data_IF_994892221404
#
_entry.id   IF_994892221404
#
_cell.length_a   1.000
_cell.length_b   1.000
_cell.length_c   1.000
_cell.angle_alpha   90.00
_cell.angle_beta   90.00
_cell.angle_gamma   90.00
#
_symmetry.space_group_name_H-M   'P 1'
#
loop_
_entity.id
_entity.type
_entity.pdbx_description
1 polymer ?
#
# COMPACT_ATOMS: atom_id res chain seq x y z
N UNK A 1 -23.80 -27.11 -7.00
CA UNK A 1 -22.41 -26.51 -7.08
C UNK A 1 -21.91 -26.69 -8.09
N UNK A 2 -21.57 -25.58 -8.86
CA UNK A 2 -20.42 -25.40 -10.03
C UNK A 2 -18.93 -25.45 -9.27
N UNK A 3 -17.62 -26.55 -9.57
CA UNK A 3 -16.56 -26.62 -9.03
C UNK A 3 -15.88 -25.54 -9.62
N UNK A 4 -16.03 -25.33 -10.70
CA UNK A 4 -15.15 -24.08 -11.55
C UNK A 4 -15.20 -22.48 -10.57
N UNK A 5 -16.89 -22.66 -10.02
CA UNK A 5 -17.08 -21.22 -8.99
C UNK A 5 -16.96 -21.48 -8.07
N UNK A 6 -16.52 -22.72 -7.21
CA UNK A 6 -16.41 -22.47 -5.81
C UNK A 6 -14.66 -22.39 -5.99
N UNK A 7 -13.91 -23.06 -7.13
CA UNK A 7 -12.48 -22.60 -7.11
C UNK A 7 -11.94 -21.66 -7.62
N UNK A 8 -12.55 -20.91 -8.14
CA UNK A 8 -12.76 -19.17 -8.26
C UNK A 8 -12.75 -18.33 -7.08
N UNK A 9 -13.53 -18.42 -6.32
CA UNK A 9 -14.03 -18.07 -5.14
C UNK A 9 -12.82 -17.93 -4.31
N UNK A 10 -12.41 -19.31 -3.75
CA UNK A 10 -11.03 -19.67 -3.09
C UNK A 10 -9.58 -18.95 -3.29
N UNK A 11 -10.16 -18.54 -4.81
CA UNK A 11 -8.61 -17.74 -5.28
C UNK A 11 -8.78 -16.53 -5.62
N UNK A 12 -10.09 -16.25 -5.02
CA UNK A 12 -9.96 -14.60 -4.66
C UNK A 12 -10.04 -14.37 -3.11
N UNK A 13 -10.86 -15.06 -2.78
CA UNK A 13 -10.39 -15.02 -1.25
C UNK A 13 -8.67 -15.22 -1.11
N UNK A 14 -7.91 -16.45 -1.20
CA UNK A 14 -6.63 -16.73 -1.19
C UNK A 14 -5.79 -15.06 -1.58
N UNK A 15 -6.35 -14.73 -2.76
CA UNK A 15 -5.49 -13.25 -2.94
C UNK A 15 -5.74 -11.98 -2.44
N UNK A 16 -6.82 -12.31 -1.46
CA UNK A 16 -7.11 -11.04 -0.47
C UNK A 16 -6.79 -11.02 0.29
N UNK A 17 -6.33 -12.43 0.95
CA UNK A 17 -5.25 -12.69 2.37
C UNK A 17 -4.01 -12.32 2.14
N UNK A 18 -3.51 -12.61 0.49
CA UNK A 18 -2.45 -12.31 0.50
C UNK A 18 -2.07 -10.89 0.33
N UNK A 19 -2.86 -9.71 -0.41
CA UNK A 19 -3.18 -8.32 -0.57
C UNK A 19 -2.70 -7.61 0.69
N UNK A 20 -3.72 -8.29 1.60
CA UNK A 20 -3.41 -7.56 3.24
C UNK A 20 -2.24 -7.87 4.55
N UNK A 21 -2.11 -8.76 3.81
CA UNK A 21 -0.71 -9.24 4.65
C UNK A 21 0.59 -8.70 3.95
N UNK A 22 0.46 -8.55 2.66
CA UNK A 22 1.74 -7.89 1.90
C UNK A 22 1.92 -6.03 2.11
N UNK A 23 0.30 -5.61 2.44
CA UNK A 23 0.37 -4.39 2.72
C UNK A 23 0.39 -3.99 4.42
N UNK A 24 1.08 -4.65 5.02
CA UNK A 24 1.16 -4.73 6.38
C UNK A 24 0.29 -4.27 6.76
N UNK A 25 0.32 -3.63 8.61
CA UNK A 25 0.08 -2.74 9.69
C UNK A 25 -0.40 -1.07 9.02
N UNK A 26 -1.08 -0.56 9.21
CA UNK A 26 -1.12 0.78 9.31
C UNK A 26 0.49 1.72 9.54
N UNK A 27 1.68 1.33 10.31
CA UNK A 27 2.45 1.48 10.63
C UNK A 27 3.65 1.15 9.75
N UNK A 28 3.30 -0.34 8.55
CA UNK A 28 4.39 -1.15 7.98
C UNK A 28 4.83 -0.19 6.98
N UNK A 29 4.75 1.07 6.64
CA UNK A 29 5.16 1.82 5.25
C UNK A 29 6.15 1.93 4.25
N UNK A 30 7.31 1.05 5.01
CA UNK A 30 8.66 0.32 4.55
C UNK A 30 7.84 -0.97 3.63
N UNK A 31 7.04 -1.78 4.21
CA UNK A 31 6.59 -2.89 3.26
C UNK A 31 6.11 -2.67 2.49
N UNK A 32 4.65 -1.24 2.23
CA UNK A 32 4.30 -1.32 1.42
C UNK A 32 4.65 -0.74 -0.21
N UNK A 33 5.90 0.33 0.26
CA UNK A 33 6.99 0.61 -0.67
C UNK A 33 7.61 -0.44 -1.21
N UNK A 34 7.87 -1.55 -0.75
CA UNK A 34 8.90 -2.60 -1.45
C UNK A 34 7.31 -3.63 -2.14
N UNK A 35 6.35 -3.21 -1.80
CA UNK A 35 4.94 -3.86 -2.60
C UNK A 35 4.82 -3.02 -3.84
N UNK A 36 4.61 -2.42 -3.32
CA UNK A 36 4.76 -1.16 -4.63
C UNK A 36 5.50 -0.73 -5.50
N UNK A 37 6.55 -1.06 -5.39
CA UNK A 37 7.78 -0.73 -5.88
C UNK A 37 7.92 -2.20 -6.81
N UNK A 38 7.63 -3.27 -6.16
CA UNK A 38 8.05 -4.87 -7.08
C UNK A 38 6.36 -4.37 -8.04
N UNK A 39 5.23 -3.77 -8.13
CA UNK A 39 4.26 -3.63 -9.29
C UNK A 39 5.30 -2.57 -10.34
N UNK A 40 5.61 -1.69 -10.24
CA UNK A 40 6.43 -1.09 -10.69
C UNK A 40 7.19 -1.94 -11.55
N UNK A 41 8.12 -2.32 -11.21
CA UNK A 41 9.65 -3.18 -11.48
C UNK A 41 8.62 -4.50 -12.71
N UNK A 42 8.23 -5.26 -11.66
CA UNK A 42 7.41 -6.29 -12.41
C UNK A 42 6.37 -5.97 -13.63
N UNK A 43 6.00 -4.32 -13.83
CA UNK A 43 5.57 -3.81 -14.90
C UNK A 43 6.25 -3.29 -15.80
N UNK A 44 7.58 -3.59 -15.66
CA UNK A 44 9.11 -2.93 -16.48
C UNK A 44 8.91 -1.72 -16.83
N UNK A 45 8.13 -1.06 -15.64
CA UNK A 45 8.16 0.30 -15.49
C UNK A 45 6.97 1.08 -15.86
N UNK A 46 6.25 0.37 -16.25
CA UNK A 46 4.75 0.98 -16.90
C UNK A 46 3.60 1.68 -15.96
N UNK A 47 3.75 0.60 -14.85
CA UNK A 47 3.15 1.50 -13.86
C UNK A 47 3.53 2.22 -12.80
N UNK A 48 3.84 4.03 -13.24
CA UNK A 48 4.61 4.97 -12.84
C UNK A 48 3.35 5.04 -11.84
N UNK A 49 2.04 5.02 -11.47
CA UNK A 49 1.45 5.53 -9.90
C UNK A 49 2.40 4.61 -8.65
N UNK A 50 2.75 3.20 -8.91
CA UNK A 50 2.71 2.47 -7.44
C UNK A 50 4.01 2.92 -7.37
N UNK A 51 5.20 3.38 -8.36
CA UNK A 51 6.38 4.17 -7.52
C UNK A 51 6.36 5.24 -6.65
N UNK A 52 5.07 6.35 -7.37
CA UNK A 52 4.90 7.23 -6.79
C UNK A 52 4.28 7.14 -5.54
N UNK A 53 3.47 6.01 -5.49
CA UNK A 53 2.67 5.56 -3.74
C UNK A 53 3.75 4.51 -3.06
N UNK A 54 5.14 4.33 -3.70
CA UNK A 54 5.63 3.67 -2.82
C UNK A 54 6.89 5.10 -2.04
N UNK A 55 6.80 5.60 -3.12
CA UNK A 55 7.51 7.37 -2.61
C UNK A 55 6.77 7.91 -1.18
N UNK A 56 5.69 7.97 -2.09
CA UNK A 56 4.82 8.73 -0.70
C UNK A 56 4.60 7.50 0.27
N UNK A 57 4.69 6.42 0.78
CA UNK A 57 4.67 5.65 1.65
C UNK A 57 6.07 6.52 2.69
N UNK A 58 7.06 5.84 2.10
CA UNK A 58 8.25 6.28 2.87
C UNK A 58 8.68 7.85 2.67
N UNK A 59 7.69 9.33 2.24
CA UNK A 59 7.42 10.45 3.11
C UNK A 59 6.87 10.46 4.29
N UNK A 60 5.58 9.32 3.96
CA UNK A 60 4.82 9.67 5.40
C UNK A 60 5.60 8.42 6.60
N UNK A 61 6.39 7.61 6.41
CA UNK A 61 7.25 7.08 7.27
C UNK A 61 8.26 8.39 7.94
N UNK A 62 9.04 9.15 7.41
CA UNK A 62 10.11 9.75 7.55
C UNK A 62 9.27 11.19 8.48
N UNK A 63 7.67 11.30 7.90
CA UNK A 63 7.35 12.68 8.25
C UNK A 63 6.58 12.17 9.53
N UNK A 64 6.13 11.16 10.21
CA UNK A 64 5.52 10.83 11.18
C UNK A 64 6.63 10.54 12.50
N UNK A 65 7.81 9.88 11.80
CA UNK A 65 9.55 9.84 12.90
C UNK A 65 9.21 11.23 12.83
N UNK A 66 9.75 12.13 12.53
CA UNK A 66 9.66 13.51 12.60
C UNK A 66 8.28 14.33 13.64
N UNK A 67 7.30 13.98 13.18
CA UNK A 67 6.13 14.60 13.89
C UNK A 67 6.38 13.72 15.54
N UNK A 68 6.21 12.85 15.46
CA UNK A 68 6.29 11.92 17.02
C UNK A 68 7.83 12.93 17.81
N UNK A 69 9.00 12.68 17.04
CA UNK A 69 10.07 13.30 18.04
C UNK A 69 9.79 14.93 18.22
N UNK A 70 9.17 15.59 17.00
CA UNK A 70 8.73 16.86 18.03
C UNK A 70 7.77 17.13 18.48
N UNK A 71 6.78 16.21 19.02
CA UNK A 71 6.06 15.80 19.76
C UNK A 71 6.48 15.61 21.37
N UNK A 72 7.33 14.74 21.36
CA UNK A 72 8.40 13.97 22.59
C UNK A 72 8.78 15.69 23.31
N UNK A 73 9.44 16.65 22.30
CA UNK A 73 10.16 17.41 22.79
C UNK A 73 9.56 18.74 23.33
N UNK A 74 8.18 18.67 22.51
CA UNK A 74 7.17 19.88 23.24
C UNK A 74 6.45 19.32 24.44
N UNK A 75 5.99 18.27 24.35
CA UNK A 75 5.52 17.74 26.00
C UNK A 75 6.27 17.72 26.90
N UNK A 76 7.91 17.70 26.66
CA UNK A 76 8.66 17.83 27.75
C UNK A 76 8.72 19.28 28.16
N UNK A 77 8.30 20.30 27.52
CA UNK A 77 8.26 22.22 27.77
C UNK A 77 7.28 22.44 28.20
N UNK A 78 5.93 21.72 27.92
CA UNK A 78 4.45 22.80 27.75
C UNK A 78 3.53 21.93 28.67
N UNK A 79 3.43 20.82 29.40
CA UNK A 79 2.76 19.91 30.16
C UNK A 79 1.57 19.34 29.07
N UNK A 80 1.15 19.74 28.21
CA UNK A 80 0.04 19.40 27.25
C UNK A 80 0.65 18.16 26.42
N UNK A 81 1.40 17.24 26.36
CA UNK A 81 2.16 16.46 25.70
C UNK A 81 1.05 15.29 25.34
N UNK A 82 0.27 14.86 26.31
CA UNK A 82 -0.15 13.46 26.46
C UNK A 82 -1.47 13.82 25.33
N UNK A 83 -2.26 14.67 25.35
CA UNK A 83 -3.37 15.14 24.40
C UNK A 83 -2.79 15.15 22.63
N UNK A 84 -1.36 15.79 22.28
CA UNK A 84 -0.88 16.12 21.67
C UNK A 84 -0.34 14.88 21.07
N UNK A 85 0.55 13.53 21.91
CA UNK A 85 0.70 12.43 21.48
C UNK A 85 -0.10 11.66 20.98
N UNK A 86 -1.51 12.17 21.72
CA UNK A 86 -2.59 10.79 21.02
C UNK A 86 -3.13 11.11 19.96
N UNK A 87 -3.68 12.39 19.98
CA UNK A 87 -3.64 12.90 18.61
C UNK A 87 -2.71 12.89 17.30
N UNK A 88 -1.85 12.78 17.27
CA UNK A 88 -0.73 12.55 16.76
C UNK A 88 -0.73 10.88 15.97
N UNK A 89 -0.85 10.22 17.23
CA UNK A 89 -1.31 8.48 16.72
C UNK A 89 -2.40 8.42 15.93
N UNK A 90 -3.81 8.53 16.40
CA UNK A 90 -4.76 8.71 15.95
C UNK A 90 -4.33 9.44 14.38
N UNK A 91 -3.94 10.29 13.91
CA UNK A 91 -3.50 10.95 12.56
C UNK A 91 -2.59 10.06 11.91
N UNK A 92 -1.95 9.40 12.32
CA UNK A 92 -0.98 8.45 11.68
C UNK A 92 -1.39 7.05 11.18
N UNK A 93 -2.51 6.23 12.39
CA UNK A 93 -3.47 5.43 12.00
C UNK A 93 -3.96 5.71 10.80
N UNK A 94 -4.88 6.97 10.96
CA UNK A 94 -5.21 6.90 9.88
C UNK A 94 -5.24 7.33 8.51
N UNK A 95 -3.82 7.84 8.47
CA UNK A 95 -2.93 8.02 7.49
C UNK A 95 -2.48 6.84 6.92
N UNK A 96 -1.69 6.03 7.78
CA UNK A 96 -1.25 4.66 7.74
C UNK A 96 -2.61 3.50 6.96
N UNK A 97 -3.80 3.79 7.51
CA UNK A 97 -4.28 2.79 7.18
C UNK A 97 -5.21 3.44 5.33
N UNK A 98 -5.18 4.33 5.66
CA UNK A 98 -5.22 5.32 4.56
C UNK A 98 -4.47 4.60 3.02
N UNK A 99 -3.07 4.32 3.38
CA UNK A 99 -2.11 4.09 2.63
C UNK A 99 -2.01 2.18 2.69
N UNK A 100 -2.50 2.08 3.62
CA UNK A 100 -2.31 0.69 3.67
C UNK A 100 -3.92 0.01 2.44
N UNK A 101 -4.69 0.92 2.49
CA UNK A 101 -6.26 0.17 1.70
C UNK A 101 -5.94 0.46 0.05
N UNK A 102 -5.30 2.06 -0.25
CA UNK A 102 -4.70 2.14 -1.54
C UNK A 102 -3.53 1.37 -1.90
N UNK A 103 -2.99 0.45 -1.34
CA UNK A 103 -1.83 -0.59 -1.58
C UNK A 103 -2.73 -1.66 -1.71
N UNK A 104 -3.27 -2.01 -1.06
CA UNK A 104 -4.49 -3.46 -1.02
C UNK A 104 -5.23 -3.22 -2.43
N UNK A 105 -5.64 -2.25 -2.83
CA UNK A 105 -7.06 -2.20 -3.66
C UNK A 105 -5.71 -2.21 -5.21
N UNK A 106 -5.14 -1.43 -5.10
CA UNK A 106 -3.98 -1.55 -6.70
C UNK A 106 -3.10 -2.67 -6.45
N UNK A 107 -2.75 -3.54 -5.72
CA UNK A 107 -2.30 -4.53 -5.78
C UNK A 107 -2.86 -5.96 -6.13
N UNK A 108 -4.47 -5.37 -5.91
CA UNK A 108 -5.44 -6.67 -6.15
C UNK A 108 -5.68 -6.25 -7.45
N UNK A 109 -5.95 -5.24 -8.02
CA UNK A 109 -6.60 -4.95 -9.17
C UNK A 109 -4.92 -5.68 -10.42
N UNK A 110 -4.34 -5.14 -9.97
CA UNK A 110 -2.98 -5.59 -10.32
C UNK A 110 -2.82 -7.29 -10.80
N UNK A 111 -3.19 -8.22 -9.36
CA UNK A 111 -2.83 -9.05 -9.51
C UNK A 111 -4.27 -10.31 -10.53
N UNK A 112 -5.48 -9.40 -9.98
CA UNK A 112 -6.61 -9.80 -10.94
C UNK A 112 -6.87 -9.77 -12.58
N UNK A 113 -6.27 -8.60 -13.01
CA UNK A 113 -5.40 -8.50 -14.59
C UNK A 113 -4.64 -9.31 -14.99
N UNK A 114 -3.52 -9.49 -14.15
CA UNK A 114 -2.42 -10.31 -14.68
C UNK A 114 -2.81 -11.87 -14.89
N UNK A 115 -3.66 -12.41 -13.97
CA UNK A 115 -4.22 -14.32 -14.08
C UNK A 115 -5.25 -14.27 -14.83
N UNK A 116 -5.26 -14.96 -15.92
CA UNK A 116 -6.36 -15.60 -16.76
C UNK A 116 -7.35 -15.97 -16.03
N UNK A 117 -6.95 -16.92 -14.54
CA UNK A 117 -7.93 -17.68 -13.71
C UNK A 117 -8.85 -16.68 -13.76
N UNK A 118 -8.57 -15.46 -12.92
CA UNK A 118 -9.69 -14.28 -11.94
C UNK A 118 -9.81 -13.19 -12.85
N UNK A 119 -9.65 -13.45 -14.11
CA UNK A 119 -10.39 -12.37 -15.53
C UNK A 119 -11.78 -12.44 -14.96
N UNK A 120 -12.82 -13.42 -14.42
CA UNK A 120 -14.21 -13.30 -14.53
C UNK A 120 -14.52 -12.34 -13.32
N UNK A 121 -13.82 -12.39 -12.01
CA UNK A 121 -13.50 -11.45 -10.90
C UNK A 121 -13.15 -10.19 -11.03
N UNK A 122 -12.29 -9.86 -11.87
CA UNK A 122 -11.60 -8.41 -12.33
C UNK A 122 -12.89 -7.99 -13.29
N UNK A 123 -13.44 -8.61 -14.08
CA UNK A 123 -14.81 -7.95 -15.44
C UNK A 123 -15.71 -7.37 -14.25
N UNK A 124 -15.99 -8.38 -13.12
CA UNK A 124 -17.09 -7.79 -11.81
C UNK A 124 -16.98 -6.74 -11.07
N UNK A 125 -16.09 -6.80 -10.97
CA UNK A 125 -14.97 -5.29 -9.69
C UNK A 125 -14.16 -4.56 -10.26
N UNK A 126 -13.57 -4.34 -11.20
CA UNK A 126 -12.93 -3.62 -11.84
C UNK A 126 -13.73 -2.50 -12.83
N UNK A 127 -13.61 -1.44 -13.42
CA UNK A 127 -14.06 -0.97 -14.47
C UNK A 127 -13.72 -1.49 -15.80
N UNK A 128 -14.34 -1.56 -16.61
CA UNK A 128 -13.58 -2.42 -18.31
C UNK A 128 -12.31 -1.16 -18.20
N UNK A 129 -12.49 -0.23 -18.25
CA UNK A 129 -11.78 0.79 -19.00
C UNK A 129 -10.23 0.55 -18.60
N UNK A 130 -10.18 0.26 -16.78
CA UNK A 130 -9.20 -0.40 -16.02
C UNK A 130 -8.28 -1.41 -16.65
N UNK A 131 -9.21 -2.87 -16.34
CA UNK A 131 -9.09 -3.80 -17.04
C UNK A 131 -7.97 -3.50 -18.67
N UNK A 132 -8.59 -2.38 -19.41
CA UNK A 132 -7.95 -2.90 -20.40
C UNK A 132 -6.44 -1.88 -20.36
N UNK A 133 -6.51 -1.30 -19.55
CA UNK A 133 -5.11 -0.55 -19.62
C UNK A 133 -4.38 -1.29 -18.77
N UNK A 134 -4.33 -1.80 -17.81
CA UNK A 134 -4.11 -3.36 -17.32
C UNK A 134 -3.72 -4.21 -17.91
N UNK A 135 -4.43 -4.74 -19.41
CA UNK A 135 -3.65 -5.64 -20.07
C UNK A 135 -2.75 -4.85 -21.21
N UNK A 136 -2.53 -3.56 -21.37
CA UNK A 136 -1.95 -3.11 -22.28
C UNK A 136 -0.83 -3.40 -21.36
N UNK A 137 -0.73 -2.70 -20.32
CA UNK A 137 0.45 -2.93 -19.21
C UNK A 137 1.09 -4.25 -19.14
N UNK A 138 0.08 -5.80 -19.26
CA UNK A 138 0.94 -6.49 -19.01
C UNK A 138 1.29 -7.14 -20.54
N UNK A 139 0.58 -6.74 -21.25
CA UNK A 139 1.17 -7.09 -22.84
C UNK A 139 2.55 -6.29 -22.90
N UNK A 140 2.59 -5.25 -22.46
CA UNK A 140 4.06 -4.40 -22.69
C UNK A 140 4.88 -4.94 -22.20
N UNK A 141 5.01 -5.75 -21.09
CA UNK A 141 5.72 -6.22 -20.08
C UNK A 141 6.04 -7.69 -20.68
N UNK A 142 4.99 -8.72 -21.56
CA UNK A 142 5.84 -9.55 -22.20
C UNK A 142 6.21 -9.04 -23.53
N UNK A 143 6.77 -7.77 -23.74
CA UNK A 143 6.93 -7.24 -25.39
C UNK A 143 6.12 -6.90 -26.22
N UNK A 144 4.51 -6.81 -26.49
CA UNK A 144 3.26 -6.74 -26.83
C UNK A 144 2.87 -5.20 -26.75
N UNK A 145 3.15 -4.55 -28.00
CA UNK A 145 2.24 -3.13 -28.10
C UNK A 145 2.85 -1.94 -27.36
N UNK A 146 2.37 -0.99 -27.34
CA UNK A 146 2.50 0.50 -26.92
C UNK A 146 2.08 0.28 -25.24
N UNK A 147 3.08 1.57 -24.55
CA UNK A 147 3.36 1.37 -23.21
C UNK A 147 1.41 1.84 -22.80
N UNK A 148 1.64 1.83 -21.29
CA UNK A 148 -0.02 2.09 -20.75
C UNK A 148 -0.33 3.27 -20.67
N UNK A 149 0.71 3.92 -20.60
CA UNK A 149 0.79 6.17 -20.88
C UNK A 149 0.22 6.42 -19.15
N UNK A 150 0.08 7.61 -19.27
CA UNK A 150 -0.90 8.71 -18.10
C UNK A 150 -1.76 8.19 -18.00
N UNK A 151 -2.73 7.49 -19.09
CA UNK A 151 -4.19 6.92 -18.79
C UNK A 151 -4.41 6.32 -17.35
N UNK A 152 -2.90 4.90 -17.10
CA UNK A 152 -3.30 3.96 -16.40
C UNK A 152 -3.18 4.81 -14.49
N UNK A 153 -2.27 5.46 -15.07
CA UNK A 153 -1.52 6.71 -13.38
C UNK A 153 -2.99 7.05 -13.13
N UNK A 154 -3.89 7.94 -14.03
CA UNK A 154 -5.15 8.86 -13.62
C UNK A 154 -5.92 7.46 -13.17
N UNK A 155 -6.50 6.20 -13.84
CA UNK A 155 -7.06 5.21 -13.68
C UNK A 155 -6.90 4.81 -12.25
N UNK A 156 -5.67 4.62 -12.07
CA UNK A 156 -5.14 4.16 -10.69
C UNK A 156 -5.47 5.10 -9.74
N UNK A 157 -5.22 6.14 -9.52
CA UNK A 157 -5.49 7.75 -8.23
C UNK A 157 -7.25 7.44 -8.52
N UNK A 158 -7.87 7.21 -9.62
CA UNK A 158 -9.41 7.68 -8.92
C UNK A 158 -9.99 5.92 -8.80
N UNK A 159 -8.81 4.61 -9.12
CA UNK A 159 -9.28 3.80 -8.28
C UNK A 159 -9.30 3.42 -6.86
N UNK A 160 -7.73 4.71 -5.97
CA UNK A 160 -7.71 4.94 -4.80
C UNK A 160 -7.82 5.80 -4.07
N UNK A 161 -8.75 6.90 -4.85
CA UNK A 161 -9.38 7.50 -3.98
C UNK A 161 -10.57 7.29 -3.16
N UNK A 162 -11.02 6.25 -3.54
CA UNK A 162 -12.28 5.96 -2.10
C UNK A 162 -11.63 5.17 -1.28
N UNK A 163 -10.47 4.95 -0.95
CA UNK A 163 -9.76 3.93 -0.37
C UNK A 163 -9.30 4.63 1.08
N UNK A 164 -10.17 4.15 2.00
CA UNK A 164 -10.23 4.24 3.64
C UNK A 164 -11.09 4.52 4.05
N UNK A 165 -11.62 5.44 5.12
CA UNK A 165 -12.41 6.61 5.89
C UNK A 165 -12.08 7.44 5.92
N UNK A 166 -12.88 8.43 4.84
CA UNK A 166 -12.52 9.56 4.75
C UNK A 166 -12.93 10.83 6.10
N UNK A 167 -13.85 10.63 6.49
CA UNK A 167 -14.55 10.80 8.16
C UNK A 167 -13.45 10.57 8.77
N UNK A 168 -12.73 9.49 9.25
CA UNK A 168 -12.28 9.08 10.22
C UNK A 168 -10.88 9.97 10.18
N UNK A 169 -10.13 10.15 8.65
CA UNK A 169 -8.87 11.02 8.27
C UNK A 169 -9.54 12.70 8.52
N UNK A 170 -10.46 12.96 7.98
CA UNK A 170 -11.56 14.18 8.64
C UNK A 170 -11.01 14.62 10.19
N UNK A 171 -11.65 13.84 11.15
CA UNK A 171 -11.87 13.48 12.67
C UNK A 171 -10.61 13.86 13.13
N UNK A 172 -9.54 13.02 12.57
CA UNK A 172 -8.08 12.88 12.82
C UNK A 172 -7.36 14.38 13.11
N UNK A 173 -7.53 15.10 11.49
CA UNK A 173 -7.12 16.25 11.78
C UNK A 173 -7.89 17.06 12.00
N UNK A 174 -9.27 17.13 12.58
CA UNK A 174 -9.79 17.79 13.08
C UNK A 174 -9.33 18.30 14.76
N UNK A 175 -8.74 16.60 15.21
CA UNK A 175 -8.40 16.46 16.81
C UNK A 175 -6.82 17.05 16.93
N UNK A 176 -5.84 17.15 15.94
CA UNK A 176 -4.50 17.64 16.07
C UNK A 176 -4.24 18.38 15.58
N UNK A 177 -5.30 19.52 14.47
CA UNK A 177 -5.35 20.45 14.85
C UNK A 177 -5.98 21.56 15.84
N UNK A 178 -6.18 20.72 17.03
CA UNK A 178 -6.80 21.34 18.55
C UNK A 178 -5.36 21.60 19.37
N UNK A 179 -4.34 21.26 18.90
CA UNK A 179 -2.97 20.41 19.23
C UNK A 179 -1.88 21.70 18.96
N UNK A 180 -0.83 21.60 19.78
CA UNK A 180 0.47 22.18 19.09
C UNK A 180 0.91 21.47 18.38
N UNK A 181 0.36 20.50 17.84
CA UNK A 181 1.49 19.21 16.88
C UNK A 181 0.71 19.99 15.51
N UNK A 182 -0.64 20.52 15.37
CA UNK A 182 -1.38 20.60 14.02
C UNK A 182 -0.71 21.30 12.96
N UNK A 183 0.19 22.31 13.46
CA UNK A 183 0.62 23.25 12.40
C UNK A 183 1.68 22.48 11.60
N UNK A 184 2.70 21.84 12.72
CA UNK A 184 3.57 20.81 12.59
C UNK A 184 3.40 19.42 11.13
N UNK A 185 2.14 19.09 11.60
CA UNK A 185 1.59 18.37 10.93
C UNK A 185 0.35 18.17 9.45
N UNK A 186 0.10 19.14 9.72
CA UNK A 186 -0.13 19.91 8.27
C UNK A 186 1.18 20.16 7.20
N UNK A 187 1.87 21.24 7.92
CA UNK A 187 3.15 21.35 6.89
C UNK A 187 4.22 19.87 6.67
N UNK A 188 3.68 18.79 6.87
CA UNK A 188 4.99 17.49 6.75
C UNK A 188 3.53 16.50 6.08
N UNK A 189 2.46 16.24 6.47
CA UNK A 189 1.79 15.32 6.27
C UNK A 189 0.60 15.73 5.48
N UNK A 190 0.12 17.55 5.54
CA UNK A 190 -1.04 17.49 4.51
C UNK A 190 -0.85 17.48 3.13
N UNK A 191 -2.32 17.54 2.58
CA UNK A 191 -2.92 17.42 1.51
C UNK A 191 -1.95 17.76 0.31
N UNK A 192 -1.82 19.27 0.73
CA UNK A 192 -1.49 20.05 -0.13
C UNK A 192 0.50 19.77 -0.30
N UNK A 193 1.20 19.33 0.94
CA UNK A 193 2.73 18.56 1.16
C UNK A 193 2.84 17.73 0.08
N UNK A 194 1.63 16.44 0.10
CA UNK A 194 1.53 15.36 -0.37
C UNK A 194 1.49 15.45 -1.93
N UNK A 195 0.39 16.46 -2.60
CA UNK A 195 0.32 16.46 -3.65
C UNK A 195 1.34 17.48 -4.37
N UNK A 196 1.98 18.53 -3.33
CA UNK A 196 3.59 19.13 -4.45
C UNK A 196 4.78 18.41 -4.25
N UNK A 197 4.71 16.80 -3.55
CA UNK A 197 5.67 15.87 -3.98
C UNK A 197 5.45 15.01 -4.93
N UNK A 198 3.98 14.36 -5.17
CA UNK A 198 3.72 13.93 -5.91
C UNK A 198 4.25 14.72 -7.75
N UNK A 199 3.79 15.76 -7.75
CA UNK A 199 3.95 16.55 -9.28
C UNK A 199 5.47 16.62 -9.17
N UNK A 200 6.16 17.08 -8.53
CA UNK A 200 7.60 16.81 -8.31
C UNK A 200 7.91 15.39 -8.81
N UNK A 201 7.71 14.68 -8.51
CA UNK A 201 7.82 13.36 -9.08
C UNK A 201 7.94 12.83 -10.02
N UNK A 202 6.56 13.12 -10.55
CA UNK A 202 5.93 13.18 -11.84
C UNK A 202 6.76 14.03 -12.67
N UNK A 203 7.80 15.32 -12.46
CA UNK A 203 8.36 16.24 -13.09
C UNK A 203 9.84 15.44 -13.64
N UNK A 204 10.24 15.15 -12.23
CA UNK A 204 11.88 14.11 -12.38
C UNK A 204 11.40 13.43 -13.33
N UNK A 205 10.38 12.40 -13.36
CA UNK A 205 10.69 11.39 -14.76
C UNK A 205 10.71 9.69 -13.29
N UNK A 206 10.29 8.56 -14.23
CA UNK A 206 10.01 7.69 -13.22
C UNK A 206 11.21 6.83 -12.49
N UNK A 207 12.44 7.06 -13.47
CA UNK A 207 14.14 6.68 -13.62
C UNK A 207 15.08 7.32 -12.11
N UNK A 208 14.72 8.44 -12.58
CA UNK A 208 14.94 9.36 -10.99
C UNK A 208 14.39 9.25 -10.10
N UNK A 209 12.92 9.01 -9.82
CA UNK A 209 12.25 8.91 -8.69
C UNK A 209 12.59 7.19 -8.22
N UNK A 210 12.84 6.16 -9.03
CA UNK A 210 13.38 4.84 -9.08
C UNK A 210 14.70 4.79 -8.01
N UNK A 211 15.61 5.15 -8.39
CA UNK A 211 16.38 5.67 -7.78
C UNK A 211 16.78 6.32 -6.90
N UNK A 212 15.86 6.97 -6.66
CA UNK A 212 15.74 7.86 -5.14
C UNK A 212 14.88 6.97 -4.40
N UNK A 213 14.25 6.10 -4.70
CA UNK A 213 13.96 5.21 -4.11
C UNK A 213 14.72 3.73 -3.41
N UNK A 214 15.03 3.60 -4.05
CA UNK A 214 16.30 2.47 -3.85
C UNK A 214 17.13 3.03 -2.84
N UNK A 215 17.56 4.31 -3.26
CA UNK A 215 19.06 4.72 -2.37
C UNK A 215 18.34 5.01 -0.72
N UNK A 216 17.04 4.95 -0.24
CA UNK A 216 16.26 5.39 0.98
C UNK A 216 16.56 4.75 1.71
N UNK A 217 17.32 4.91 2.64
CA UNK A 217 17.64 4.61 4.05
C UNK A 217 16.66 3.97 5.05
N UNK A 218 15.48 4.47 4.62
CA UNK A 218 14.14 3.75 5.68
C UNK A 218 13.74 2.40 5.04
N UNK A 219 14.56 1.56 3.67
CA UNK A 219 14.30 0.39 3.13
C UNK A 219 15.59 -0.40 3.62
N UNK A 220 15.54 -1.63 3.39
CA UNK A 220 16.43 -2.67 3.96
C UNK A 220 17.67 -2.37 2.82
N UNK A 221 19.31 -2.54 2.92
CA UNK A 221 19.97 -3.22 2.65
C UNK A 221 19.65 -4.05 1.64
N UNK A 222 19.24 -5.12 2.07
CA UNK A 222 19.10 -6.62 1.06
C UNK A 222 17.78 -5.95 -0.19
N UNK A 223 16.88 -4.77 0.55
CA UNK A 223 16.38 -4.88 -0.89
C UNK A 223 16.52 -3.64 -2.14
N UNK A 224 17.61 -2.70 -1.50
CA UNK A 224 18.65 -1.70 -2.60
C UNK A 224 19.58 -2.77 -2.94
N UNK A 225 19.71 -4.08 -2.29
CA UNK A 225 20.66 -4.62 -3.68
C UNK A 225 19.88 -5.72 -4.61
N UNK A 226 18.94 -6.40 -4.02
CA UNK A 226 17.74 -6.98 -5.04
C UNK A 226 16.48 -7.11 -4.91
N UNK A 227 15.73 -5.91 -5.22
CA UNK A 227 14.33 -5.08 -5.03
C UNK A 227 13.14 -6.65 -5.31
N UNK A 228 13.55 -7.50 -6.31
CA UNK A 228 12.91 -8.61 -6.94
C UNK A 228 12.80 -9.80 -5.85
N UNK A 229 14.13 -9.93 -4.86
CA UNK A 229 14.73 -11.08 -4.41
C UNK A 229 13.82 -10.55 -3.14
N UNK A 230 14.34 -9.47 -2.79
CA UNK A 230 13.57 -9.00 -1.12
C UNK A 230 11.61 -9.42 -1.37
N UNK A 231 11.40 -8.71 -2.43
CA UNK A 231 9.65 -9.18 -2.11
C UNK A 231 9.42 -10.85 -2.39
N UNK A 232 10.09 -11.29 -3.08
CA UNK A 232 9.83 -12.81 -2.60
C UNK A 232 10.13 -12.95 -1.74
N UNK A 233 10.97 -13.23 -0.86
CA UNK A 233 11.63 -13.41 0.28
C UNK A 233 10.26 -12.65 1.51
N UNK A 234 9.16 -11.40 1.28
CA UNK A 234 8.74 -11.40 1.87
C UNK A 234 7.19 -12.17 1.61
N UNK A 235 7.14 -12.36 0.70
CA UNK A 235 6.00 -13.48 0.60
C UNK A 235 5.95 -14.34 1.06
N UNK A 236 7.11 -15.15 1.51
CA UNK A 236 7.45 -16.43 1.35
C UNK A 236 7.57 -16.36 3.25
N UNK A 237 8.24 -15.26 3.45
CA UNK A 237 7.91 -15.42 5.15
C UNK A 237 6.65 -15.23 5.84
N UNK A 238 5.44 -14.06 4.87
CA UNK A 238 3.94 -13.95 5.44
C UNK A 238 3.03 -15.33 4.86
N UNK A 239 3.76 -15.76 3.91
CA UNK A 239 2.81 -17.45 3.62
C UNK A 239 3.21 -18.37 5.00
N UNK A 240 4.76 -18.43 5.53
CA UNK A 240 5.23 -19.07 6.80
C UNK A 240 4.22 -18.93 7.81
N UNK A 241 4.32 -17.60 8.17
CA UNK A 241 3.87 -17.13 9.27
C UNK A 241 1.93 -17.06 9.35
N UNK A 242 1.53 -17.33 8.07
CA UNK A 242 -0.15 -17.73 8.05
C UNK A 242 -0.15 -19.16 8.12
N UNK A 243 0.59 -20.00 7.53
CA UNK A 243 0.54 -21.73 7.73
C UNK A 243 0.78 -21.82 9.25
N UNK A 244 1.92 -21.35 9.86
CA UNK A 244 2.08 -21.73 11.45
C UNK A 244 0.83 -20.68 12.35
N UNK A 245 0.18 -19.70 12.30
CA UNK A 245 -1.25 -19.39 12.50
C UNK A 245 -2.02 -20.59 12.78
N UNK A 246 -2.38 -20.71 11.34
CA UNK A 246 -3.39 -21.74 11.15
C UNK A 246 -3.28 -22.86 11.88
N UNK A 247 -1.98 -23.57 11.66
CA UNK A 247 -1.35 -24.93 12.74
C UNK A 247 -1.83 -24.50 13.63
N UNK A 248 -1.89 -23.13 14.35
CA UNK A 248 -1.94 -22.70 15.85
C UNK A 248 -3.05 -22.81 16.29
N UNK A 249 -3.93 -22.68 15.68
CA UNK A 249 -5.41 -22.11 15.54
C UNK A 249 -6.36 -23.82 15.32
N UNK A 250 -5.84 -24.29 14.38
CA UNK A 250 -6.40 -26.06 14.62
C UNK A 250 -6.07 -27.45 15.65
N UNK A 251 -4.72 -26.46 16.39
CA UNK A 251 -4.15 -27.20 17.57
C UNK A 251 -4.92 -26.78 18.60
N UNK A 252 -5.78 -25.71 18.79
CA UNK A 252 -6.15 -25.36 19.79
C UNK A 252 -7.55 -25.27 19.96
N UNK A 253 -8.21 -26.05 19.01
CA UNK A 253 -9.72 -26.12 18.81
C UNK A 253 -10.04 -27.68 18.62
N UNK A 254 -10.14 -28.89 19.52
CA UNK A 254 -10.79 -29.89 19.38
C UNK A 254 -11.84 -29.59 18.56
N UNK A 255 -11.63 -30.81 17.39
CA UNK A 255 -12.60 -30.90 16.05
C UNK A 255 -12.80 -29.81 15.18
N UNK A 256 -11.65 -28.80 14.99
CA UNK A 256 -11.72 -27.93 14.12
C UNK A 256 -11.54 -28.38 13.02
N UNK A 257 -11.28 -29.57 12.50
CA UNK A 257 -11.34 -30.27 11.33
C UNK A 257 -12.49 -30.90 10.65
N UNK A 258 -13.30 -31.26 11.50
CA UNK A 258 -15.05 -31.37 10.83
C UNK A 258 -15.59 -30.38 11.21
N UNK A 259 -15.23 -28.97 11.00
CA UNK A 259 -16.01 -27.62 10.69
C UNK A 259 -15.79 -27.46 9.88
N UNK A 260 -14.23 -27.47 9.13
CA UNK A 260 -13.66 -26.80 8.34
C UNK A 260 -13.95 -27.76 6.93
N UNK A 261 -14.26 -29.20 7.06
CA UNK A 261 -15.15 -30.12 5.82
C UNK A 261 -16.09 -30.07 5.18
#
# INVERSE_FOLDING_TARGET
MDILSAHRHGLGEQLDGEVQSLAGRWQDHGQRAVVLHHLYDHSRGQLGWALAEARSALRIAAAADLLVRRTGRWAWLRGNGADAGAAVDTLLEAIGEQARARCIRIHRAYRLTSTPALRPIAEQQLPGELIESFDRCHGARRGYGGGAGDRLFDLCEELAKDCGEPDRIAAAWSEIARTSAGASALRLLGERTRAKAAARDRKLGWDRVERALRSDTALPAAFRANPAQYFYALQQRLAERRRTLWSQTCDGVPDAFEIAA
#
